data_IF_726558956572
#
_entry.id   IF_726558956572
#
_cell.length_a   1.000
_cell.length_b   1.000
_cell.length_c   1.000
_cell.angle_alpha   90.00
_cell.angle_beta   90.00
_cell.angle_gamma   90.00
#
_symmetry.space_group_name_H-M   'P 1'
#
loop_
_entity.id
_entity.type
_entity.pdbx_description
1 polymer ?
#
# COMPACT_ATOMS: atom_id res chain seq x y z
N UNK A 1 -68.60 -22.39 -18.84
CA UNK A 1 -67.54 -22.97 -17.94
C UNK A 1 -65.75 -22.26 -17.89
N UNK A 2 -65.84 -20.80 -18.83
CA UNK A 2 -64.99 -19.87 -19.55
C UNK A 2 -64.90 -18.92 -18.62
N UNK A 3 -64.02 -18.46 -17.75
CA UNK A 3 -64.29 -17.26 -16.66
C UNK A 3 -63.25 -16.43 -15.93
N UNK A 4 -61.78 -17.14 -16.31
CA UNK A 4 -60.57 -17.14 -15.58
C UNK A 4 -59.03 -16.77 -15.59
N UNK A 5 -59.24 -16.59 -17.13
CA UNK A 5 -57.82 -16.41 -17.36
C UNK A 5 -57.39 -14.87 -18.17
N UNK A 6 -58.57 -13.70 -17.66
CA UNK A 6 -57.82 -12.68 -18.97
C UNK A 6 -57.17 -11.84 -17.53
N UNK A 7 -57.40 -12.37 -16.01
CA UNK A 7 -56.53 -10.79 -15.09
C UNK A 7 -55.00 -10.61 -15.29
N UNK A 8 -54.43 -11.76 -16.16
CA UNK A 8 -52.69 -11.70 -15.48
C UNK A 8 -52.33 -11.02 -16.71
N UNK A 9 -52.43 -10.58 -17.64
CA UNK A 9 -51.97 -10.44 -19.02
C UNK A 9 -52.00 -8.41 -19.23
N UNK A 10 -52.93 -7.80 -18.52
CA UNK A 10 -52.70 -6.45 -17.97
C UNK A 10 -51.78 -5.98 -17.20
N UNK A 11 -51.44 -6.42 -16.60
CA UNK A 11 -50.40 -6.29 -15.58
C UNK A 11 -49.07 -6.41 -15.73
N UNK A 12 -48.46 -7.18 -17.07
CA UNK A 12 -47.41 -7.26 -17.75
C UNK A 12 -47.39 -6.06 -18.75
N UNK A 13 -48.43 -5.60 -19.23
CA UNK A 13 -48.01 -4.62 -20.18
C UNK A 13 -47.52 -3.17 -19.77
N UNK A 14 -48.60 -3.00 -18.37
CA UNK A 14 -48.13 -2.21 -17.88
C UNK A 14 -46.64 -1.83 -16.95
N UNK A 15 -45.68 -2.81 -17.15
CA UNK A 15 -44.80 -3.09 -16.69
C UNK A 15 -43.53 -2.84 -17.46
N UNK A 16 -43.55 -3.30 -19.06
CA UNK A 16 -43.15 -3.26 -19.79
C UNK A 16 -42.36 -1.92 -20.09
N UNK A 17 -43.12 -0.11 -19.78
CA UNK A 17 -42.38 0.57 -20.21
C UNK A 17 -41.46 1.15 -18.97
N UNK A 18 -41.77 0.47 -17.79
CA UNK A 18 -41.31 0.54 -16.25
C UNK A 18 -39.53 -0.42 -16.67
N UNK A 19 -39.89 -1.82 -17.46
CA UNK A 19 -38.10 -1.85 -17.61
C UNK A 19 -37.54 -1.20 -18.63
N UNK A 20 -38.24 -0.59 -19.50
CA UNK A 20 -37.44 0.17 -20.78
C UNK A 20 -37.02 1.38 -19.77
N UNK A 21 -37.71 2.25 -18.91
CA UNK A 21 -36.93 3.43 -18.15
C UNK A 21 -36.02 2.90 -17.64
N UNK A 22 -35.80 1.63 -16.51
CA UNK A 22 -34.76 1.17 -15.86
C UNK A 22 -33.75 0.52 -16.75
N UNK A 23 -33.76 -0.12 -17.62
CA UNK A 23 -32.58 0.05 -18.52
C UNK A 23 -32.15 0.76 -19.51
N UNK A 24 -32.96 2.15 -19.71
CA UNK A 24 -31.84 3.63 -19.89
C UNK A 24 -31.20 4.06 -18.59
N UNK A 25 -31.97 4.15 -17.63
CA UNK A 25 -31.39 4.59 -16.34
C UNK A 25 -30.18 4.03 -15.89
N UNK A 26 -30.08 2.62 -16.04
CA UNK A 26 -28.98 1.72 -15.57
C UNK A 26 -28.13 1.86 -16.93
N UNK A 27 -27.89 2.28 -18.33
CA UNK A 27 -27.47 2.56 -19.67
C UNK A 27 -26.78 3.88 -19.28
N UNK A 28 -27.21 4.74 -18.62
CA UNK A 28 -27.09 6.03 -18.27
C UNK A 28 -26.20 6.28 -17.20
N UNK A 29 -26.65 5.67 -15.83
CA UNK A 29 -25.60 5.60 -14.66
C UNK A 29 -23.83 4.63 -15.21
N UNK A 30 -23.97 3.34 -16.41
CA UNK A 30 -22.89 3.01 -16.73
C UNK A 30 -22.51 3.66 -17.70
N UNK A 31 -23.10 5.10 -18.13
CA UNK A 31 -22.41 5.47 -19.50
C UNK A 31 -21.77 6.25 -18.74
N UNK A 32 -22.55 7.14 -17.94
CA UNK A 32 -21.49 8.76 -17.04
C UNK A 32 -20.77 7.65 -15.90
N UNK A 33 -20.93 6.51 -15.41
CA UNK A 33 -19.73 5.68 -15.27
C UNK A 33 -18.09 5.51 -15.60
N UNK A 34 -18.59 4.92 -17.19
CA UNK A 34 -17.47 5.21 -17.98
C UNK A 34 -17.10 6.51 -18.42
N UNK A 35 -18.03 7.56 -18.69
CA UNK A 35 -17.34 8.62 -19.18
C UNK A 35 -16.57 9.49 -17.94
N UNK A 36 -16.81 9.54 -16.61
CA UNK A 36 -16.03 9.68 -15.08
C UNK A 36 -14.11 8.77 -15.35
N UNK A 37 -14.53 7.63 -16.04
CA UNK A 37 -13.17 7.02 -15.92
C UNK A 37 -12.42 7.26 -16.99
N UNK A 38 -12.77 7.79 -18.32
CA UNK A 38 -12.09 8.33 -19.16
C UNK A 38 -11.34 9.43 -19.46
N UNK A 39 -11.90 10.66 -18.45
CA UNK A 39 -11.31 11.59 -18.04
C UNK A 39 -10.29 11.81 -16.26
N UNK A 40 -10.47 10.15 -15.99
CA UNK A 40 -9.74 10.14 -14.88
C UNK A 40 -8.13 10.11 -15.14
N UNK A 41 -7.28 10.60 -14.62
CA UNK A 41 -5.60 10.52 -14.86
C UNK A 41 -5.48 8.69 -14.40
N UNK A 42 -4.80 7.90 -15.11
CA UNK A 42 -5.07 6.73 -14.68
C UNK A 42 -3.71 6.29 -13.43
N UNK A 43 -2.88 6.67 -13.05
CA UNK A 43 -2.34 6.91 -11.80
C UNK A 43 -3.24 6.96 -10.48
N UNK A 44 -3.91 8.21 -10.45
CA UNK A 44 -4.66 8.33 -9.87
C UNK A 44 -6.18 7.37 -9.07
N UNK A 45 -6.11 6.31 -9.98
CA UNK A 45 -7.45 5.51 -10.16
C UNK A 45 -6.74 4.54 -9.03
N UNK A 46 -7.67 3.95 -8.10
CA UNK A 46 -7.84 3.30 -7.08
C UNK A 46 -7.45 1.35 -7.35
N UNK A 47 -6.52 0.84 -7.14
CA UNK A 47 -5.63 -0.47 -7.56
C UNK A 47 -6.37 -1.28 -6.34
N UNK A 48 -6.71 -2.77 -6.17
CA UNK A 48 -6.60 -3.58 -5.03
C UNK A 48 -5.78 -4.59 -5.76
N UNK A 49 -4.33 -4.61 -4.61
CA UNK A 49 -3.43 -5.49 -4.34
C UNK A 49 -3.80 -6.37 -3.39
N UNK A 50 -3.69 -7.59 -3.68
CA UNK A 50 -4.35 -8.72 -3.02
C UNK A 50 -5.82 -8.19 -2.19
N UNK A 51 -4.67 -8.62 -0.33
CA UNK A 51 -5.83 -7.73 0.25
C UNK A 51 -6.19 -6.06 0.60
N UNK A 52 -4.99 -5.58 -0.22
CA UNK A 52 -4.85 -4.09 0.21
C UNK A 52 -5.87 -3.60 -0.91
N UNK A 53 -6.72 -2.73 -0.34
CA UNK A 53 -7.35 -1.04 -1.57
C UNK A 53 -6.37 -0.03 -1.54
N UNK A 54 -5.58 0.00 -2.54
CA UNK A 54 -5.19 1.35 -2.51
C UNK A 54 -5.91 2.41 -3.62
N UNK A 55 -5.68 3.49 -2.95
CA UNK A 55 -6.29 4.96 -3.49
C UNK A 55 -5.50 5.22 -5.02
N UNK A 56 -4.36 5.06 -5.27
CA UNK A 56 -4.30 5.47 -6.65
C UNK A 56 -2.45 4.52 -6.58
N UNK A 57 -2.26 4.60 -7.54
CA UNK A 57 -1.23 3.74 -8.53
C UNK A 57 0.26 4.02 -7.85
N UNK A 58 0.20 5.29 -7.44
CA UNK A 58 1.36 6.08 -6.98
C UNK A 58 2.10 5.00 -6.07
N UNK A 59 3.54 4.83 -5.93
CA UNK A 59 4.18 3.98 -4.77
C UNK A 59 5.53 4.75 -3.91
N UNK A 60 5.68 4.52 -3.00
CA UNK A 60 7.01 5.33 -2.50
C UNK A 60 7.99 3.79 -2.89
N UNK A 61 9.08 3.43 -4.21
CA UNK A 61 9.76 2.89 -4.24
C UNK A 61 10.39 3.05 -3.14
N UNK A 62 11.34 1.54 -2.69
CA UNK A 62 12.48 1.28 -1.55
C UNK A 62 13.74 2.08 -2.14
N UNK A 63 13.97 3.04 -0.64
CA UNK A 63 15.33 4.16 -0.95
C UNK A 63 16.49 4.04 -0.05
N UNK A 64 17.08 3.24 0.10
CA UNK A 64 18.35 3.44 1.34
C UNK A 64 18.65 4.92 1.40
N UNK A 65 18.19 5.31 2.55
CA UNK A 65 19.29 6.89 3.18
C UNK A 65 20.17 6.59 4.13
N UNK A 66 20.62 5.71 4.34
CA UNK A 66 21.76 5.26 5.60
C UNK A 66 21.85 6.48 6.16
N UNK A 67 20.57 6.60 7.26
CA UNK A 67 20.31 7.34 8.26
C UNK A 67 20.01 6.49 9.43
N UNK A 68 20.02 5.26 9.38
CA UNK A 68 19.83 4.38 10.72
C UNK A 68 21.02 4.23 11.52
N UNK A 69 21.26 4.80 12.27
CA UNK A 69 22.71 4.57 13.40
C UNK A 69 23.10 3.57 14.01
N UNK A 70 23.94 2.80 13.87
CA UNK A 70 23.76 1.50 14.41
C UNK A 70 22.98 0.32 14.08
N UNK A 71 22.54 0.69 12.81
CA UNK A 71 21.60 0.18 12.18
C UNK A 71 20.17 -0.05 12.89
N UNK A 72 19.72 0.70 13.60
CA UNK A 72 18.45 1.30 14.55
C UNK A 72 18.15 2.63 13.89
N UNK A 73 16.81 2.45 13.34
CA UNK A 73 16.04 3.44 12.68
C UNK A 73 16.32 4.44 13.32
N UNK A 74 16.05 5.91 12.82
CA UNK A 74 16.40 7.10 13.49
C UNK A 74 14.44 7.73 14.06
N UNK A 75 14.28 8.74 14.93
CA UNK A 75 13.32 9.67 15.00
C UNK A 75 12.95 10.61 13.60
N UNK A 76 13.77 11.02 13.26
CA UNK A 76 14.01 11.70 11.88
C UNK A 76 13.02 10.75 10.38
N UNK A 77 13.25 9.38 10.76
CA UNK A 77 12.44 8.77 9.73
C UNK A 77 11.30 8.46 10.11
N UNK A 78 10.40 8.58 10.94
CA UNK A 78 8.66 8.76 11.59
C UNK A 78 8.82 10.06 10.60
N UNK A 79 8.94 10.84 10.42
CA UNK A 79 8.70 12.39 10.31
C UNK A 79 8.69 12.09 8.71
N UNK A 80 9.94 11.49 7.97
CA UNK A 80 10.35 11.35 6.55
C UNK A 80 9.40 10.44 6.05
N UNK A 81 8.84 9.31 6.29
CA UNK A 81 7.57 8.66 6.30
C UNK A 81 6.31 9.12 5.66
N UNK A 82 6.41 10.02 7.44
CA UNK A 82 5.52 10.50 7.66
C UNK A 82 4.47 11.44 6.10
N UNK A 83 5.46 12.37 5.94
CA UNK A 83 5.86 13.26 4.72
C UNK A 83 5.26 12.81 3.45
N UNK A 84 5.22 11.31 3.12
CA UNK A 84 5.59 10.45 1.86
C UNK A 84 4.10 10.00 1.91
N UNK A 85 3.62 9.48 3.28
CA UNK A 85 2.55 9.39 3.51
C UNK A 85 0.90 9.89 2.87
N UNK A 86 0.72 9.28 1.84
CA UNK A 86 -1.04 9.27 1.43
C UNK A 86 -2.26 8.72 1.95
N UNK A 87 -3.73 8.99 1.89
CA UNK A 87 -4.07 8.41 2.33
C UNK A 87 -4.55 6.89 1.28
N UNK A 88 -4.29 5.20 1.77
CA UNK A 88 -4.74 4.53 0.60
C UNK A 88 -3.56 4.20 -0.20
N UNK A 89 -2.63 5.31 0.19
CA UNK A 89 -1.04 4.94 -0.62
C UNK A 89 -0.64 3.60 -0.09
N UNK A 90 0.68 3.50 -1.20
CA UNK A 90 1.86 2.03 -0.81
C UNK A 90 3.42 2.41 -0.96
N UNK A 91 3.38 2.27 0.45
CA UNK A 91 5.12 2.80 0.71
C UNK A 91 5.62 1.40 0.67
N UNK A 92 6.85 1.14 0.19
CA UNK A 92 7.97 0.43 0.69
C UNK A 92 9.15 1.05 1.74
N UNK A 93 9.52 0.41 2.33
CA UNK A 93 10.63 1.05 2.95
C UNK A 93 12.05 1.02 2.00
N UNK A 94 13.19 1.55 3.50
CA UNK A 94 14.03 1.03 2.57
C UNK A 94 14.92 0.13 3.56
N UNK A 95 15.70 -0.31 2.12
CA UNK A 95 16.45 -2.43 2.52
C UNK A 95 16.72 -1.98 3.89
N UNK A 96 15.87 -3.30 4.59
CA UNK A 96 16.29 -3.28 5.84
C UNK A 96 17.01 -5.04 6.27
N UNK A 97 17.86 -4.49 6.75
CA UNK A 97 18.59 -6.00 6.95
C UNK A 97 18.23 -6.99 7.79
N UNK A 98 18.38 -8.06 6.99
CA UNK A 98 17.59 -9.19 8.53
C UNK A 98 18.89 -9.99 9.42
N UNK A 99 19.61 -9.69 9.28
CA UNK A 99 21.01 -10.02 10.32
C UNK A 99 22.09 -9.20 9.92
N UNK A 100 22.80 -9.66 11.02
CA UNK A 100 24.29 -8.85 10.91
C UNK A 100 25.52 -9.08 9.85
N UNK A 101 25.21 -10.29 9.22
CA UNK A 101 25.35 -10.76 7.57
C UNK A 101 25.38 -10.09 6.77
N UNK A 102 24.18 -9.30 7.04
CA UNK A 102 22.34 -8.87 5.41
C UNK A 102 23.33 -7.58 5.43
N UNK A 103 24.23 -6.98 6.29
CA UNK A 103 25.02 -5.78 5.59
C UNK A 103 26.07 -5.51 4.60
N UNK A 104 26.11 -4.40 4.03
CA UNK A 104 26.38 -4.20 2.98
C UNK A 104 27.10 -2.30 2.76
N UNK A 105 26.25 -1.60 3.61
CA UNK A 105 26.40 -0.15 3.42
C UNK A 105 26.66 0.36 4.80
N UNK A 106 27.15 1.05 5.02
CA UNK A 106 26.62 1.59 7.19
C UNK A 106 25.59 2.58 6.97
N UNK A 107 24.91 2.46 7.91
CA UNK A 107 23.84 2.91 8.21
C UNK A 107 22.59 2.98 8.15
N UNK A 108 22.39 1.63 7.38
CA UNK A 108 21.07 1.08 7.38
C UNK A 108 20.55 0.20 7.59
N UNK A 109 18.78 0.28 8.39
CA UNK A 109 18.39 -0.21 9.32
C UNK A 109 18.20 -1.80 9.40
N UNK A 110 18.33 -2.48 10.31
CA UNK A 110 17.87 -3.70 10.88
C UNK A 110 16.87 -3.74 11.07
N UNK A 111 16.23 -5.27 10.89
CA UNK A 111 14.99 -6.06 11.72
C UNK A 111 15.24 -7.44 12.81
N UNK A 112 16.47 -7.28 13.01
CA UNK A 112 17.01 -8.75 13.69
C UNK A 112 17.41 -8.64 15.35
N UNK A 113 17.21 -7.49 15.98
CA UNK A 113 17.20 -7.03 16.78
C UNK A 113 16.00 -6.48 17.76
N UNK A 114 15.76 -6.96 18.81
CA UNK A 114 14.32 -6.50 19.67
C UNK A 114 14.33 -4.36 19.75
N UNK A 115 15.81 -4.43 19.88
CA UNK A 115 15.94 -2.59 20.00
C UNK A 115 15.45 -1.96 18.31
N UNK A 116 15.78 -2.99 16.97
CA UNK A 116 15.29 -2.37 16.07
C UNK A 116 14.17 -2.94 15.90
N UNK A 117 13.24 -3.51 16.26
CA UNK A 117 11.76 -3.76 15.60
C UNK A 117 10.85 -2.76 16.85
N UNK A 118 11.46 -2.11 18.25
CA UNK A 118 10.76 -1.44 18.88
C UNK A 118 11.15 0.22 17.97
N UNK A 119 12.20 0.11 17.48
CA UNK A 119 12.32 1.93 16.56
C UNK A 119 11.61 1.67 15.84
N UNK A 120 11.12 0.52 15.21
CA UNK A 120 10.42 0.98 13.90
C UNK A 120 8.68 1.24 13.89
N UNK A 121 8.71 0.66 15.04
CA UNK A 121 7.24 0.65 15.58
C UNK A 121 6.87 2.35 15.57
N UNK A 122 7.11 3.28 15.97
CA UNK A 122 6.70 4.71 16.00
C UNK A 122 6.61 5.15 13.83
N UNK A 123 7.24 4.64 13.36
CA UNK A 123 7.78 4.66 12.22
C UNK A 123 6.04 4.00 11.09
N UNK A 124 5.69 2.94 12.16
CA UNK A 124 4.75 2.51 11.27
C UNK A 124 3.24 2.99 11.65
N UNK A 125 3.41 2.89 12.89
CA UNK A 125 1.87 4.22 13.52
C UNK A 125 2.44 5.35 12.94
N UNK A 126 3.41 5.99 12.14
CA UNK A 126 2.83 7.35 11.70
C UNK A 126 2.35 6.94 10.70
N UNK A 127 2.63 6.33 9.54
CA UNK A 127 2.41 5.94 8.31
C UNK A 127 0.83 5.26 8.52
N UNK A 128 0.61 4.26 9.53
CA UNK A 128 -1.19 4.03 9.94
C UNK A 128 -2.18 4.97 10.03
N UNK A 129 -1.29 5.42 10.65
CA UNK A 129 -2.19 6.74 11.34
C UNK A 129 -2.73 7.86 10.06
N UNK A 130 -1.61 8.33 9.22
CA UNK A 130 -2.58 8.73 7.73
C UNK A 130 -3.34 7.55 7.01
N UNK A 131 -3.49 6.86 7.66
CA UNK A 131 -3.87 5.53 6.34
C UNK A 131 -3.40 5.17 5.45
N UNK A 132 -1.79 5.22 5.57
CA UNK A 132 -1.03 4.51 4.15
C UNK A 132 -0.88 3.00 4.53
N UNK A 133 -0.56 1.90 3.27
CA UNK A 133 -0.42 0.82 3.41
C UNK A 133 1.18 0.81 3.10
N UNK A 134 2.36 -0.02 4.81
CA UNK A 134 3.29 0.09 4.44
C UNK A 134 3.96 -1.24 4.42
N UNK A 135 5.09 -1.49 3.66
CA UNK A 135 5.86 -2.96 3.45
C UNK A 135 7.25 -3.21 3.73
N UNK A 136 7.75 -3.69 4.61
CA UNK A 136 9.10 -3.76 5.15
C UNK A 136 9.68 -4.42 4.18
N UNK A 137 11.04 -3.68 3.00
CA UNK A 137 11.79 -4.67 2.32
C UNK A 137 12.85 -5.21 3.32
N UNK A 138 12.68 -6.68 2.88
CA UNK A 138 13.84 -7.39 3.78
C UNK A 138 14.63 -7.85 2.72
N UNK A 139 16.03 -7.42 3.22
CA UNK A 139 17.07 -7.16 2.58
C UNK A 139 18.27 -8.34 3.15
N UNK A 140 19.24 -8.71 2.21
CA UNK A 140 20.31 -8.82 2.27
C UNK A 140 21.52 -9.03 1.03
N UNK A 141 22.43 -8.12 1.33
CA UNK A 141 23.36 -8.00 0.30
C UNK A 141 24.43 -9.34 -0.27
N UNK A 142 24.84 -9.93 0.43
CA UNK A 142 25.72 -11.38 0.03
C UNK A 142 26.40 -10.81 -0.22
N UNK A 143 27.26 -10.73 -1.77
CA UNK A 143 28.63 -10.54 -1.96
C UNK A 143 29.21 -9.12 -2.27
N UNK A 144 27.85 -8.36 -2.20
CA UNK A 144 28.05 -6.67 -2.01
C UNK A 144 28.50 -6.59 -0.79
N UNK A 145 29.45 -6.67 0.20
CA UNK A 145 29.67 -6.29 1.37
C UNK A 145 31.51 -6.22 1.32
N UNK A 146 31.75 -5.84 2.19
CA UNK A 146 33.46 -5.54 3.06
C UNK A 146 33.53 -6.37 4.29
N UNK A 147 34.77 -6.91 4.18
CA UNK A 147 35.19 -7.45 5.69
C UNK A 147 35.26 -6.09 6.48
N UNK A 148 35.74 -5.05 6.48
CA UNK A 148 35.39 -3.72 7.31
C UNK A 148 33.89 -3.64 7.77
N UNK A 149 33.13 -3.93 7.22
CA UNK A 149 31.35 -3.55 7.60
C UNK A 149 31.41 -4.81 8.36
N UNK A 150 31.64 -5.97 8.47
CA UNK A 150 31.69 -7.04 9.93
C UNK A 150 32.35 -6.59 10.99
N UNK A 151 33.26 -6.19 10.81
CA UNK A 151 34.34 -5.70 12.08
C UNK A 151 33.90 -4.30 12.79
N UNK A 152 33.21 -3.35 12.15
CA UNK A 152 32.80 -1.96 12.76
C UNK A 152 31.59 -2.71 13.99
N UNK A 153 30.91 -3.82 13.30
CA UNK A 153 29.61 -3.66 14.42
C UNK A 153 30.11 -5.10 15.28
N UNK A 154 31.24 -5.50 14.98
CA UNK A 154 32.03 -6.52 16.36
C UNK A 154 33.02 -5.46 17.21
N UNK A 155 33.35 -4.52 17.14
CA UNK A 155 33.76 -3.63 17.82
C UNK A 155 32.61 -2.38 18.87
N UNK A 156 31.90 -2.40 18.19
CA UNK A 156 30.97 -1.42 19.05
C UNK A 156 30.46 -2.75 19.79
N UNK A 157 30.45 -3.86 20.13
CA UNK A 157 30.11 -4.54 20.89
C UNK A 157 30.59 -4.87 21.98
N UNK A 158 31.93 -4.15 22.14
CA UNK A 158 33.09 -4.39 22.99
C UNK A 158 33.70 -2.99 23.83
N UNK A 159 32.93 -1.80 24.30
CA UNK A 159 32.86 -0.71 24.37
C UNK A 159 32.40 -0.50 25.63
#
# INVERSE_FOLDING_TARGET
MWGHIFSCAACCLAFLPKIHKLSEEEKEEKKDTQIKMADSIPLLTPYKLGNFNLSHRIILAPLTRQRSYGNVPQPHAILYYSQRTSKGGLLISEATGVSNTAQGYPETPGIWTKEQVEAWKPIVDAVHAKGGIFFCQIWHVGRVSNSGLYLLTISSTFV
#
